data_IF_223592624418
#
_entry.id   IF_223592624418
#
_cell.length_a   1.000
_cell.length_b   1.000
_cell.length_c   1.000
_cell.angle_alpha   90.00
_cell.angle_beta   90.00
_cell.angle_gamma   90.00
#
_symmetry.space_group_name_H-M   'P 1'
#
loop_
_entity.id
_entity.type
_entity.pdbx_description
1 polymer ?
#
# COMPACT_ATOMS: atom_id res chain seq x y z
N UNK A 1 6.02 -11.28 -0.67
CA UNK A 1 7.53 -11.22 -0.71
C UNK A 1 8.01 -11.76 0.40
N UNK A 2 9.07 -13.06 0.28
CA UNK A 2 9.57 -13.78 1.28
C UNK A 2 11.15 -13.03 0.98
N UNK A 3 11.57 -12.90 2.40
CA UNK A 3 12.79 -12.31 2.80
C UNK A 3 13.95 -13.07 2.41
N UNK A 4 14.11 -14.13 2.67
CA UNK A 4 15.37 -14.93 2.03
C UNK A 4 15.44 -15.20 0.13
N UNK A 5 14.73 -15.27 -0.31
CA UNK A 5 14.29 -14.97 -1.47
C UNK A 5 14.82 -13.92 -2.37
N UNK A 6 14.25 -12.64 -1.16
CA UNK A 6 14.99 -11.31 -2.04
C UNK A 6 16.37 -11.13 -1.45
N UNK A 7 16.72 -11.69 -0.69
CA UNK A 7 18.26 -11.47 -0.15
C UNK A 7 18.92 -11.96 -1.44
N UNK A 8 18.53 -13.61 -2.13
CA UNK A 8 19.15 -13.69 -2.66
C UNK A 8 19.14 -13.51 -4.33
N UNK A 9 18.51 -12.40 -4.55
CA UNK A 9 18.17 -11.84 -5.73
C UNK A 9 19.30 -10.63 -5.57
N UNK A 10 20.01 -10.37 -4.69
CA UNK A 10 20.30 -8.84 -4.31
C UNK A 10 21.81 -9.11 -4.39
N UNK A 11 22.55 -8.10 -5.22
CA UNK A 11 23.92 -7.92 -5.51
C UNK A 11 24.45 -5.98 -5.39
N UNK A 12 25.44 -5.76 -6.06
CA UNK A 12 26.12 -4.27 -5.82
C UNK A 12 25.79 -3.33 -6.57
N UNK A 13 24.38 -4.31 -7.57
CA UNK A 13 23.49 -2.93 -8.27
C UNK A 13 22.32 -2.53 -7.90
N UNK A 14 22.01 -3.65 -6.62
CA UNK A 14 20.69 -3.32 -6.05
C UNK A 14 20.17 -2.41 -5.19
N UNK A 15 19.71 -1.54 -5.62
CA UNK A 15 19.42 0.12 -4.98
C UNK A 15 18.62 -0.03 -4.52
N UNK A 16 17.30 -0.82 -3.89
CA UNK A 16 16.36 -0.84 -3.13
C UNK A 16 15.53 -2.13 -2.71
N UNK A 17 15.02 -2.50 -1.83
CA UNK A 17 13.95 -3.46 -2.30
C UNK A 17 12.81 -3.08 -1.70
N UNK A 18 11.63 -3.15 -2.60
CA UNK A 18 9.99 -2.59 -2.19
C UNK A 18 9.65 -3.67 -1.99
N UNK A 19 9.31 -3.74 -0.26
CA UNK A 19 8.35 -4.55 0.18
C UNK A 19 6.70 -4.07 -0.45
N UNK A 20 5.45 -4.63 -0.14
CA UNK A 20 4.01 -4.21 -0.22
C UNK A 20 3.38 -4.01 1.27
N UNK A 21 2.73 -3.39 1.32
CA UNK A 21 1.68 -3.29 2.79
C UNK A 21 1.02 -2.90 1.68
N UNK A 22 -0.45 -4.20 2.27
CA UNK A 22 -1.95 -4.19 1.06
C UNK A 22 -1.63 -4.44 -0.03
N UNK A 23 -0.74 -5.86 -0.62
CA UNK A 23 -0.98 -6.42 -1.57
C UNK A 23 -2.19 -6.87 -2.23
N UNK A 24 -2.75 -5.77 -3.57
CA UNK A 24 -3.56 -5.72 -4.05
C UNK A 24 -4.45 -7.08 -4.41
N UNK A 25 -3.59 -8.02 -5.38
CA UNK A 25 -4.29 -9.40 -5.19
C UNK A 25 -4.47 -9.99 -4.42
N UNK A 26 -4.11 -10.06 -3.29
CA UNK A 26 -4.11 -11.11 -1.97
C UNK A 26 -4.95 -10.40 -0.82
N UNK A 27 -5.00 -9.11 -0.41
CA UNK A 27 -4.97 -8.55 0.48
C UNK A 27 -4.15 -8.65 1.60
N UNK A 28 -2.83 -9.18 1.62
CA UNK A 28 -1.64 -9.58 2.49
C UNK A 28 -1.04 -8.40 2.26
N UNK A 29 -0.24 -8.43 3.76
CA UNK A 29 1.12 -7.88 3.85
C UNK A 29 1.97 -8.61 3.61
N UNK A 30 3.67 -8.02 2.89
CA UNK A 30 4.71 -8.48 3.16
C UNK A 30 5.19 -8.57 4.29
N UNK A 31 6.07 -9.38 4.39
CA UNK A 31 6.74 -8.97 6.25
C UNK A 31 8.17 -8.69 6.04
N UNK A 32 7.71 -7.37 6.07
CA UNK A 32 8.34 -5.88 6.07
C UNK A 32 9.30 -6.17 7.40
N UNK A 33 8.90 -6.43 8.52
CA UNK A 33 10.03 -6.76 9.49
C UNK A 33 10.72 -7.63 9.86
N UNK A 34 10.58 -8.69 8.60
CA UNK A 34 11.35 -10.11 8.72
C UNK A 34 12.36 -9.84 7.73
N UNK A 35 12.19 -8.95 6.34
CA UNK A 35 13.08 -7.96 5.82
C UNK A 35 13.89 -7.33 6.16
N UNK A 36 13.77 -6.47 7.19
CA UNK A 36 14.21 -5.14 7.71
C UNK A 36 15.45 -5.88 8.57
N UNK A 37 15.15 -7.29 9.15
CA UNK A 37 16.09 -7.84 9.91
C UNK A 37 16.79 -8.61 9.24
N UNK A 38 16.64 -9.56 8.26
CA UNK A 38 17.04 -9.75 6.94
C UNK A 38 18.03 -9.51 6.23
N UNK A 39 17.63 -7.93 5.93
CA UNK A 39 18.35 -6.70 5.59
C UNK A 39 19.62 -6.28 6.39
N UNK A 40 19.36 -5.98 7.71
CA UNK A 40 20.54 -5.67 8.61
C UNK A 40 21.41 -6.51 8.31
N UNK A 41 21.57 -7.87 8.79
CA UNK A 41 22.39 -8.77 8.65
C UNK A 41 23.38 -8.90 7.40
N UNK A 42 22.45 -8.60 6.41
CA UNK A 42 23.20 -9.31 4.78
C UNK A 42 23.69 -7.57 5.03
N UNK A 43 23.23 -6.70 4.63
CA UNK A 43 24.22 -5.11 4.70
C UNK A 43 25.28 -5.41 5.56
N UNK A 44 25.54 -6.01 6.92
CA UNK A 44 26.30 -6.29 7.71
C UNK A 44 27.51 -7.35 7.44
N UNK A 45 27.54 -7.98 6.06
CA UNK A 45 28.10 -8.92 6.26
C UNK A 45 28.70 -8.51 4.70
N UNK A 46 27.98 -7.92 3.86
CA UNK A 46 28.30 -7.44 2.03
C UNK A 46 29.34 -6.19 2.31
N UNK A 47 28.61 -5.33 3.07
CA UNK A 47 29.54 -3.78 4.03
C UNK A 47 28.12 -3.26 2.44
N UNK A 48 27.33 -3.58 1.86
CA UNK A 48 26.08 -2.75 1.25
C UNK A 48 25.20 -1.68 1.90
N UNK A 49 24.66 -0.75 1.78
CA UNK A 49 23.51 -0.16 2.67
C UNK A 49 22.07 0.13 1.21
N UNK A 50 21.75 -1.07 1.02
CA UNK A 50 20.48 -1.24 0.39
C UNK A 50 19.11 -1.23 1.63
N UNK A 51 18.68 0.15 1.13
CA UNK A 51 17.54 0.50 1.71
C UNK A 51 16.23 -0.21 1.43
N UNK A 52 14.83 -0.10 2.58
CA UNK A 52 13.89 -0.66 1.98
C UNK A 52 12.53 0.69 1.32
N UNK A 53 12.28 1.03 0.27
CA UNK A 53 11.34 1.24 -0.05
C UNK A 53 10.01 1.01 0.27
N UNK A 54 9.13 1.27 1.00
CA UNK A 54 7.50 0.48 1.39
C UNK A 54 6.56 1.19 0.43
N UNK A 55 6.01 -0.10 -0.75
CA UNK A 55 4.67 0.45 -1.27
C UNK A 55 3.97 0.18 -0.09
N UNK A 56 3.41 1.36 0.70
CA UNK A 56 1.96 1.32 1.11
C UNK A 56 0.65 2.19 0.58
N UNK A 57 1.02 1.54 -0.62
CA UNK A 57 -0.63 2.28 -1.43
C UNK A 57 -1.71 2.27 -1.16
N UNK A 58 -1.79 1.14 -0.30
CA UNK A 58 -3.35 0.67 -0.12
C UNK A 58 -2.57 0.81 2.29
N UNK A 59 -2.02 -0.31 2.41
CA UNK A 59 -1.37 -0.31 3.97
C UNK A 59 -2.02 0.96 4.50
N UNK A 60 -0.93 2.00 4.10
CA UNK A 60 -0.54 3.23 4.84
C UNK A 60 -1.86 4.06 5.58
N UNK A 61 -2.66 3.73 4.87
CA UNK A 61 -4.44 4.75 5.15
C UNK A 61 -5.06 3.61 6.18
N UNK A 62 -4.34 2.44 6.32
CA UNK A 62 -5.36 1.19 7.01
C UNK A 62 -4.38 0.85 8.66
N UNK A 63 -3.02 0.02 8.02
CA UNK A 63 -2.29 -0.17 9.34
C UNK A 63 -1.61 0.95 10.74
N UNK A 64 -1.48 2.15 10.41
CA UNK A 64 -1.78 3.15 11.12
C UNK A 64 -3.23 2.98 12.40
N UNK A 65 -4.24 2.46 11.80
CA UNK A 65 -5.15 2.83 12.17
C UNK A 65 -6.22 1.57 12.94
N UNK A 66 -5.57 0.53 12.10
CA UNK A 66 -6.35 -0.97 12.88
C UNK A 66 -5.26 -1.95 13.43
N UNK A 67 -3.85 -1.61 12.82
CA UNK A 67 -2.93 -2.40 13.51
C UNK A 67 -1.79 -1.50 13.97
N UNK A 68 -1.87 -0.18 14.55
CA UNK A 68 -0.74 0.34 14.84
C UNK A 68 0.52 -0.59 15.31
N UNK A 69 0.53 -1.52 15.93
CA UNK A 69 1.52 -2.33 16.73
C UNK A 69 2.38 -3.29 15.63
N UNK A 70 2.01 -3.03 14.43
CA UNK A 70 2.73 -3.79 13.94
C UNK A 70 3.75 -2.96 12.87
N UNK A 71 5.43 -3.73 12.88
CA UNK A 71 6.12 -2.40 12.38
C UNK A 71 6.51 -2.50 10.69
N UNK A 72 5.86 -1.62 10.39
CA UNK A 72 6.18 -1.70 9.31
C UNK A 72 6.92 -0.35 7.99
N UNK A 73 7.04 1.06 8.83
CA UNK A 73 6.80 2.16 8.92
C UNK A 73 8.73 2.28 9.41
N UNK A 74 9.02 3.49 9.62
CA UNK A 74 10.21 4.27 10.09
C UNK A 74 10.84 3.89 11.38
N UNK A 75 10.23 3.35 12.01
CA UNK A 75 10.32 2.12 12.87
C UNK A 75 11.26 1.05 13.16
N UNK A 76 11.44 0.65 11.84
CA UNK A 76 12.36 0.09 10.94
C UNK A 76 13.74 0.53 10.52
N UNK A 77 15.13 -0.11 10.83
CA UNK A 77 16.39 0.69 10.62
C UNK A 77 16.34 0.64 8.81
N UNK A 78 15.75 0.10 8.24
CA UNK A 78 16.66 0.05 6.98
C UNK A 78 15.09 0.46 5.82
N UNK A 79 13.74 1.12 6.56
CA UNK A 79 13.27 1.61 5.87
C UNK A 79 13.16 3.18 5.91
N UNK A 80 13.40 3.76 4.26
CA UNK A 80 14.09 4.89 4.43
C UNK A 80 13.15 5.97 3.71
N UNK A 81 11.69 5.55 3.35
CA UNK A 81 10.66 5.84 2.06
C UNK A 81 9.27 5.25 2.29
N UNK A 82 8.69 5.68 2.44
CA UNK A 82 7.16 5.08 1.98
C UNK A 82 6.62 5.91 0.97
N UNK A 83 5.73 4.57 0.34
CA UNK A 83 4.66 5.71 -0.84
C UNK A 83 3.13 5.43 -0.46
N UNK A 84 2.29 5.65 -0.55
CA UNK A 84 0.60 5.83 -0.12
C UNK A 84 -0.51 6.40 -0.71
N UNK A 85 -0.93 5.72 -1.27
CA UNK A 85 -2.22 6.44 -1.90
C UNK A 85 -3.40 7.18 -1.10
N UNK A 86 -3.48 8.65 -1.28
CA UNK A 86 -4.70 9.23 -0.96
C UNK A 86 -5.71 9.06 -1.41
N UNK A 87 -6.15 8.82 -2.68
CA UNK A 87 -7.08 8.44 -3.35
C UNK A 87 -7.56 6.85 -3.21
N UNK A 88 -7.31 5.84 -2.14
CA UNK A 88 -7.91 4.74 -1.58
C UNK A 88 -8.16 4.55 -0.85
N UNK A 89 -7.41 4.39 -0.15
CA UNK A 89 -8.11 4.35 1.63
C UNK A 89 -7.72 5.98 2.35
N UNK A 90 -7.38 6.89 1.83
CA UNK A 90 -7.11 8.37 2.21
C UNK A 90 -8.53 8.92 1.79
N UNK A 91 -9.35 8.82 0.92
CA UNK A 91 -10.80 8.52 1.17
C UNK A 91 -10.94 10.44 0.52
N UNK A 92 -9.73 10.16 -0.68
CA UNK A 92 -10.06 11.34 -1.72
C UNK A 92 -10.13 10.96 -3.26
N UNK A 93 -10.37 11.76 -4.56
CA UNK A 93 -10.23 11.47 -5.53
C UNK A 93 -8.78 10.85 -6.09
N UNK A 94 -8.82 10.12 -7.37
CA UNK A 94 -7.65 10.27 -7.89
C UNK A 94 -6.93 11.40 -8.27
N UNK A 95 -5.58 11.46 -8.19
CA UNK A 95 -4.61 12.63 -8.71
C UNK A 95 -3.72 12.48 -7.23
N UNK A 96 -3.70 12.18 -5.76
CA UNK A 96 -2.84 12.21 -5.01
C UNK A 96 -2.24 11.02 -4.96
N UNK A 97 -1.14 10.76 -4.50
CA UNK A 97 0.12 10.23 -4.06
C UNK A 97 0.94 11.18 -2.79
N UNK A 98 1.30 9.99 -1.58
CA UNK A 98 2.33 10.75 -0.76
C UNK A 98 3.59 10.17 -1.08
N UNK A 99 4.45 10.48 -0.72
CA UNK A 99 6.06 9.90 -0.76
C UNK A 99 6.59 10.34 0.68
N UNK A 100 6.78 9.95 1.88
CA UNK A 100 7.59 10.28 3.13
C UNK A 100 8.72 10.09 3.13
N UNK A 101 9.88 10.55 3.24
CA UNK A 101 10.89 10.05 3.50
C UNK A 101 11.84 10.29 4.88
N UNK A 102 12.09 9.04 5.85
CA UNK A 102 12.49 8.78 6.99
C UNK A 102 13.44 10.29 7.67
N UNK A 103 14.13 11.03 6.57
CA UNK A 103 14.50 12.12 7.10
C UNK A 103 15.23 12.40 5.42
N UNK A 104 15.27 14.02 5.72
CA UNK A 104 16.01 14.51 4.31
C UNK A 104 16.74 13.81 3.50
N UNK A 105 18.01 13.61 4.27
CA UNK A 105 19.61 13.55 3.87
C UNK A 105 19.06 12.10 3.07
N UNK A 106 18.06 11.69 2.69
CA UNK A 106 17.89 10.16 1.80
C UNK A 106 16.84 10.89 0.33
N UNK A 107 16.61 12.62 0.01
CA UNK A 107 16.04 12.83 -0.67
C UNK A 107 17.09 13.59 -1.50
N UNK A 108 17.79 13.20 -2.23
CA UNK A 108 18.59 13.57 -3.04
C UNK A 108 18.84 15.00 -3.70
N UNK A 109 19.83 16.12 -3.48
CA UNK A 109 19.10 17.68 -3.70
C UNK A 109 19.80 17.54 -5.36
N UNK A 110 19.79 16.55 -5.90
CA UNK A 110 19.78 16.82 -7.46
C UNK A 110 18.51 16.43 -7.77
N UNK A 111 17.68 15.91 -7.00
CA UNK A 111 16.35 15.77 -7.00
C UNK A 111 15.23 16.92 -6.85
N UNK A 112 15.92 18.05 -6.40
CA UNK A 112 14.71 19.10 -6.08
C UNK A 112 15.45 20.05 -7.25
N UNK A 113 14.26 20.94 -7.78
CA UNK A 113 14.40 22.16 -8.40
C UNK A 113 14.27 23.00 -7.86
N UNK A 114 15.15 24.29 -7.25
CA UNK A 114 14.58 25.65 -7.06
C UNK A 114 14.80 26.40 -8.36
N UNK A 115 13.37 26.70 -8.36
CA UNK A 115 12.83 27.84 -9.75
C UNK A 115 12.38 29.34 -9.00
N UNK A 116 12.58 30.35 -9.67
CA UNK A 116 12.31 31.58 -8.95
C UNK A 116 11.48 31.78 -9.87
N UNK A 117 10.19 31.83 -9.21
CA UNK A 117 9.05 32.21 -9.90
C UNK A 117 8.00 32.90 -8.96
N UNK A 118 7.59 34.21 -9.39
CA UNK A 118 6.49 35.23 -8.97
C UNK A 118 7.17 35.64 -8.35
N UNK A 119 8.57 36.01 -8.07
CA UNK A 119 9.35 36.18 -6.86
C UNK A 119 9.47 35.41 -5.62
N UNK A 120 9.22 34.42 -5.75
CA UNK A 120 9.82 33.13 -4.90
C UNK A 120 10.42 32.30 -4.95
N UNK A 121 11.24 31.53 -4.25
CA UNK A 121 11.76 30.98 -4.25
C UNK A 121 11.25 29.00 -4.01
N UNK A 122 10.88 28.90 -4.99
CA UNK A 122 9.92 27.50 -4.92
C UNK A 122 10.71 26.32 -5.43
N UNK A 123 11.15 24.94 -4.24
CA UNK A 123 11.57 23.74 -4.64
C UNK A 123 10.81 23.18 -5.10
N UNK A 124 10.78 22.10 -6.21
CA UNK A 124 10.17 21.36 -6.53
C UNK A 124 10.90 19.93 -6.90
N UNK A 125 10.05 19.07 -6.80
CA UNK A 125 10.85 17.24 -6.68
C UNK A 125 10.39 17.00 -7.68
N UNK A 126 8.76 16.77 -8.30
CA UNK A 126 8.05 16.73 -9.60
C UNK A 126 8.86 17.08 -11.15
N UNK A 127 8.28 16.05 -11.47
CA UNK A 127 8.40 16.50 -13.15
C UNK A 127 7.56 17.39 -13.52
N UNK A 128 5.93 17.34 -13.31
CA UNK A 128 5.39 18.75 -13.53
C UNK A 128 5.48 19.91 -12.86
N UNK A 129 4.82 20.93 -13.68
CA UNK A 129 5.07 21.91 -13.22
C UNK A 129 3.49 22.16 -12.29
N UNK A 130 2.51 22.81 -13.29
CA UNK A 130 1.31 23.27 -12.67
C UNK A 130 0.31 22.05 -12.40
N UNK A 131 -0.01 21.71 -11.63
CA UNK A 131 -0.87 20.64 -10.83
C UNK A 131 -2.27 21.02 -10.16
N UNK A 132 -3.42 20.37 -10.35
CA UNK A 132 -4.41 20.29 -9.58
C UNK A 132 -4.40 20.07 -7.95
N UNK A 133 -4.77 21.40 -7.23
CA UNK A 133 -4.38 21.13 -5.94
C UNK A 133 -5.87 20.77 -4.64
N UNK A 134 -6.97 20.21 -5.97
CA UNK A 134 -8.43 19.93 -4.65
C UNK A 134 -7.67 18.93 -4.11
N UNK A 135 -7.48 16.97 -4.70
CA UNK A 135 -7.19 16.58 -4.02
C UNK A 135 -6.56 16.68 -2.47
N UNK A 136 -5.32 17.72 -2.63
CA UNK A 136 -4.34 17.88 -1.80
C UNK A 136 -5.16 18.46 -0.23
N UNK A 137 -6.57 19.53 -0.63
CA UNK A 137 -7.41 20.41 -0.33
C UNK A 137 -8.25 19.50 0.68
N UNK A 138 -9.05 18.28 -0.40
CA UNK A 138 -9.49 17.22 0.21
C UNK A 138 -9.23 16.44 1.05
N UNK A 139 -7.69 15.92 1.31
CA UNK A 139 -7.09 15.56 2.30
C UNK A 139 -6.75 16.23 3.43
N UNK A 140 -6.21 17.44 3.34
CA UNK A 140 -6.29 18.60 4.33
C UNK A 140 -7.49 18.34 5.24
N UNK A 141 -8.60 18.21 4.35
CA UNK A 141 -10.12 18.40 5.24
C UNK A 141 -10.48 17.30 5.79
N UNK A 142 -9.93 16.17 5.29
CA UNK A 142 -10.40 15.06 6.29
C UNK A 142 -9.80 14.30 7.26
N UNK A 143 -8.45 15.13 7.09
CA UNK A 143 -7.60 15.21 8.12
C UNK A 143 -7.89 15.63 9.47
N UNK A 144 -8.27 17.18 9.04
CA UNK A 144 -9.18 17.82 10.07
C UNK A 144 -10.55 17.17 10.68
N UNK A 145 -11.23 16.93 9.47
CA UNK A 145 -12.40 16.63 9.53
C UNK A 145 -12.98 15.12 10.81
N UNK A 146 -11.78 14.64 10.31
CA UNK A 146 -12.47 12.79 10.27
C UNK A 146 -11.10 12.71 11.60
N UNK A 147 -9.81 12.92 12.23
CA UNK A 147 -8.90 12.79 12.55
C UNK A 147 -8.72 11.16 12.77
N UNK A 148 -8.00 10.99 13.75
CA UNK A 148 -7.61 9.64 14.01
C UNK A 148 -8.47 8.83 13.91
N UNK A 149 -9.40 9.37 15.09
CA UNK A 149 -10.56 8.43 15.66
C UNK A 149 -11.02 8.00 13.98
N UNK A 150 -11.86 9.07 13.55
CA UNK A 150 -12.54 9.04 12.27
C UNK A 150 -12.07 8.23 11.48
N UNK A 151 -10.96 8.58 10.80
CA UNK A 151 -10.53 7.17 9.96
C UNK A 151 -10.15 5.56 10.51
N UNK A 152 -9.93 5.69 11.49
CA UNK A 152 -10.10 4.37 12.39
C UNK A 152 -11.58 3.80 12.27
N UNK A 153 -12.43 4.51 12.58
CA UNK A 153 -13.99 4.10 12.55
C UNK A 153 -14.27 3.37 10.79
N UNK A 154 -13.81 4.53 10.38
CA UNK A 154 -14.09 3.97 8.34
C UNK A 154 -13.20 3.35 7.99
N UNK A 155 -12.04 2.40 8.26
CA UNK A 155 -11.43 1.73 8.13
C UNK A 155 -11.81 0.40 8.89
N UNK A 156 -12.26 0.35 10.15
CA UNK A 156 -12.70 -0.58 10.93
C UNK A 156 -14.21 -1.18 9.90
N UNK A 157 -15.32 -0.18 9.85
CA UNK A 157 -16.72 -0.45 9.16
C UNK A 157 -16.04 -0.98 7.55
N UNK A 158 -15.01 -0.95 7.10
CA UNK A 158 -14.34 -1.80 5.37
C UNK A 158 -14.09 -2.52 5.73
N UNK A 159 -13.39 -2.87 7.10
CA UNK A 159 -12.77 -4.21 7.36
C UNK A 159 -13.63 -5.15 7.77
N UNK A 160 -14.92 -4.93 8.44
CA UNK A 160 -16.15 -5.58 8.79
C UNK A 160 -16.80 -5.81 7.62
N UNK A 161 -17.26 -4.99 6.36
CA UNK A 161 -17.76 -5.35 5.15
C UNK A 161 -16.85 -6.30 4.76
N UNK A 162 -15.39 -6.39 4.55
CA UNK A 162 -14.71 -7.35 3.87
C UNK A 162 -15.29 -8.76 4.26
N UNK A 163 -15.26 -8.76 6.03
CA UNK A 163 -15.01 -10.00 6.86
C UNK A 163 -16.61 -10.30 6.15
N UNK A 164 -17.75 -9.71 6.54
CA UNK A 164 -18.93 -10.20 6.06
C UNK A 164 -19.22 -11.23 4.68
N UNK A 165 -18.78 -9.90 3.44
CA UNK A 165 -18.68 -10.43 2.15
C UNK A 165 -18.31 -12.11 2.31
N UNK A 166 -16.35 -12.23 2.79
CA UNK A 166 -15.93 -12.94 2.82
C UNK A 166 -16.83 -14.13 3.69
N UNK A 167 -17.25 -14.22 4.45
CA UNK A 167 -18.30 -15.02 4.99
C UNK A 167 -19.20 -15.58 4.22
N UNK A 168 -20.28 -14.75 4.01
CA UNK A 168 -21.11 -14.88 2.58
C UNK A 168 -20.76 -15.52 1.82
N UNK A 169 -19.69 -15.54 1.00
CA UNK A 169 -19.18 -16.15 -0.29
C UNK A 169 -18.73 -17.02 -0.40
N UNK A 170 -18.25 -17.58 1.11
CA UNK A 170 -18.35 -19.10 1.66
C UNK A 170 -18.97 -20.10 1.53
N UNK A 171 -20.12 -19.95 1.95
CA UNK A 171 -21.54 -20.22 1.67
C UNK A 171 -22.34 -20.66 0.55
N UNK A 172 -21.80 -19.72 0.02
CA UNK A 172 -22.17 -20.39 -2.19
C UNK A 172 -21.64 -21.35 -2.22
N UNK A 173 -22.35 -22.25 -2.58
CA UNK A 173 -21.86 -23.25 -3.24
C UNK A 173 -21.15 -23.29 -4.75
N UNK A 174 -21.10 -22.51 -5.47
CA UNK A 174 -20.40 -21.82 -6.69
C UNK A 174 -19.79 -21.31 -6.80
N UNK A 175 -19.14 -20.83 -5.41
CA UNK A 175 -17.72 -19.98 -4.98
C UNK A 175 -16.80 -20.23 -3.99
N UNK A 176 -15.96 -20.15 -3.95
CA UNK A 176 -14.63 -20.63 -3.19
C UNK A 176 -13.86 -19.18 -2.88
N UNK A 177 -13.77 -18.74 -1.63
CA UNK A 177 -12.48 -17.71 -1.09
C UNK A 177 -11.41 -18.11 -1.33
N UNK A 178 -10.64 -17.34 -2.39
CA UNK A 178 -8.85 -17.71 -2.50
C UNK A 178 -8.28 -17.12 -1.30
N UNK A 179 -8.59 -16.28 -0.58
CA UNK A 179 -8.17 -15.62 0.55
C UNK A 179 -8.58 -16.48 1.88
N UNK A 180 -7.50 -17.32 2.39
CA UNK A 180 -7.56 -18.04 3.54
C UNK A 180 -8.73 -16.87 4.50
N UNK A 181 -7.93 -15.57 5.12
CA UNK A 181 -8.42 -14.50 5.66
C UNK A 181 -8.49 -13.09 5.42
N UNK A 182 -9.01 -12.42 5.73
CA UNK A 182 -9.41 -10.65 5.42
C UNK A 182 -8.57 -10.46 6.40
N UNK A 183 -6.81 -9.91 6.11
CA UNK A 183 -6.27 -9.01 6.66
C UNK A 183 -6.48 -7.52 6.26
N UNK A 184 -6.82 -7.27 5.15
CA UNK A 184 -7.05 -5.92 5.23
C UNK A 184 -8.35 -5.84 3.99
N UNK A 185 -8.83 -4.62 4.05
CA UNK A 185 -10.54 -4.69 3.86
C UNK A 185 -10.38 -4.91 1.85
N UNK A 186 -10.45 -6.46 1.62
CA UNK A 186 -9.95 -6.59 0.32
C UNK A 186 -10.01 -8.28 0.76
N UNK A 187 -10.49 -8.84 0.08
CA UNK A 187 -10.18 -10.37 -0.09
C UNK A 187 -10.35 -11.14 -1.57
N UNK A 188 -10.24 -12.19 -1.82
CA UNK A 188 -10.45 -12.18 -3.20
C UNK A 188 -10.73 -14.16 -3.23
N UNK A 189 -11.78 -13.85 -4.28
CA UNK A 189 -12.92 -15.74 -4.46
C UNK A 189 -12.65 -15.44 -6.01
N UNK A 190 -13.09 -17.26 -6.21
CA UNK A 190 -12.93 -17.48 -7.63
C UNK A 190 -14.35 -18.26 -7.34
N UNK A 191 -14.64 -18.93 -9.09
CA UNK A 191 -15.53 -20.00 -8.82
C UNK A 191 -15.18 -21.29 -8.30
N UNK A 192 -15.66 -22.00 -7.85
CA UNK A 192 -15.74 -23.08 -7.16
C UNK A 192 -15.33 -24.29 -8.76
N UNK A 193 -14.38 -24.72 -8.48
CA UNK A 193 -13.34 -25.75 -9.52
C UNK A 193 -14.21 -26.28 -10.29
N UNK A 194 -15.02 -27.17 -9.07
CA UNK A 194 -16.08 -28.01 -9.89
C UNK A 194 -17.34 -27.73 -10.32
N UNK A 195 -18.12 -26.41 -9.97
CA UNK A 195 -18.77 -26.09 -10.38
C UNK A 195 -19.05 -25.24 -11.65
N UNK A 196 -17.57 -24.57 -11.49
CA UNK A 196 -17.07 -24.06 -12.66
C UNK A 196 -17.04 -24.62 -14.47
N UNK A 197 -16.38 -26.01 -13.73
CA UNK A 197 -16.83 -27.14 -15.04
C UNK A 197 -18.36 -27.39 -15.65
N UNK A 198 -19.09 -27.06 -14.97
CA UNK A 198 -20.51 -27.12 -15.72
C UNK A 198 -21.33 -25.99 -15.25
N UNK A 199 -20.97 -25.11 -15.08
CA UNK A 199 -21.63 -23.60 -15.43
C UNK A 199 -21.66 -22.96 -17.10
N UNK A 200 -22.81 -22.33 -16.94
CA UNK A 200 -23.19 -21.77 -18.32
C UNK A 200 -22.74 -20.26 -18.28
N UNK A 201 -21.89 -19.67 -17.20
CA UNK A 201 -22.00 -18.29 -17.20
C UNK A 201 -19.92 -18.06 -16.78
N UNK A 202 -19.81 -17.35 -16.07
CA UNK A 202 -18.29 -17.07 -16.19
C UNK A 202 -18.33 -15.70 -15.35
N UNK A 203 -17.28 -15.29 -14.22
CA UNK A 203 -16.91 -14.46 -13.18
C UNK A 203 -16.89 -13.12 -14.20
N UNK A 204 -16.91 -13.03 -15.92
CA UNK A 204 -16.90 -11.86 -16.30
C UNK A 204 -18.47 -11.80 -16.89
N UNK A 205 -19.10 -12.46 -17.08
CA UNK A 205 -20.65 -12.32 -17.25
C UNK A 205 -20.93 -12.07 -15.98
N UNK A 206 -20.64 -12.19 -14.80
CA UNK A 206 -21.41 -11.77 -13.32
C UNK A 206 -20.54 -10.08 -13.22
N UNK A 207 -19.80 -10.26 -13.49
CA UNK A 207 -19.31 -8.53 -13.57
C UNK A 207 -20.01 -8.26 -13.93
N UNK A 208 -20.35 -8.32 -15.72
CA UNK A 208 -21.21 -7.52 -15.80
C UNK A 208 -22.66 -6.96 -15.68
N UNK A 209 -23.35 -8.03 -15.19
CA UNK A 209 -24.40 -8.22 -14.52
C UNK A 209 -24.32 -7.22 -12.91
N UNK A 210 -23.60 -7.19 -12.38
CA UNK A 210 -23.37 -6.22 -11.30
C UNK A 210 -22.73 -5.05 -11.56
N UNK A 211 -23.11 -4.53 -12.57
CA UNK A 211 -22.06 -3.44 -13.58
C UNK A 211 -23.58 -2.88 -13.46
N UNK A 212 -24.57 -3.07 -14.11
CA UNK A 212 -25.56 -2.54 -14.90
C UNK A 212 -27.11 -2.48 -13.35
#
# INVERSE_FOLDING_TARGET
>A
LDPKQALEMCDENTICIVPIAGVTWTGLDDDIEGLDKALDEYNAKTGYEIPIHVDAASGGFILPFLKPEKKWDFRLKWVLSISTSGHKYGLVYPGLGWVVWKDKKYLPDEMSFSVNYLGANITQVGLNFSRPAAQILGQYYNFIRLGFEGYKEIQQNSMDVAKYCHQQIGTMKCFKNYSKEVVNPLFIWMMDPEYDKKAKWTLFDLQAKLQQ
#
